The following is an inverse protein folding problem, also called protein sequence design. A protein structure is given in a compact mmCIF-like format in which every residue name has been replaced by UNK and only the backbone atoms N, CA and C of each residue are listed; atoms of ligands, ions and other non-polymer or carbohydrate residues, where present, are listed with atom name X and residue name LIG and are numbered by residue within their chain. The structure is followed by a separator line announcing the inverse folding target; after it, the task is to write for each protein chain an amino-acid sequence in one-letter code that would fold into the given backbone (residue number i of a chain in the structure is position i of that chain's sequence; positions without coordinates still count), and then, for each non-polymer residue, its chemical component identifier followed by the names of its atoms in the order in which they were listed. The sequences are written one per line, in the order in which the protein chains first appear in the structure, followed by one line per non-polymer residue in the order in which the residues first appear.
data_IF_990076097220
#
_entry.id   IF_990076097220
#
_cell.length_a   1.000
_cell.length_b   1.000
_cell.length_c   1.000
_cell.angle_alpha   90.00
_cell.angle_beta   90.00
_cell.angle_gamma   90.00
#
_symmetry.space_group_name_H-M   'P 1'
#
loop_
_entity.id
_entity.type
_entity.pdbx_description
1 polymer ?
#
# COMPACT_ATOMS: atom_id res chain seq x y z
N UNK A 1 -4.93 -30.02 -7.69
CA UNK A 1 -3.91 -29.30 -9.41
C UNK A 1 -4.03 -28.16 -9.15
N UNK A 2 -3.18 -26.94 -8.79
CA UNK A 2 -3.19 -25.43 -8.70
C UNK A 2 -3.10 -24.90 -10.39
N UNK A 3 -4.35 -24.78 -10.59
CA UNK A 3 -4.19 -23.60 -12.17
C UNK A 3 -3.78 -22.30 -11.60
N UNK A 4 -2.28 -21.75 -12.33
CA UNK A 4 -1.59 -20.51 -11.82
C UNK A 4 -1.87 -19.86 -13.27
N UNK A 5 -2.70 -19.13 -12.77
CA UNK A 5 -2.93 -18.00 -13.91
C UNK A 5 -2.06 -16.59 -13.77
N UNK A 6 -1.25 -16.63 -14.54
CA UNK A 6 -0.55 -15.28 -14.77
C UNK A 6 -1.25 -13.92 -15.42
N UNK A 7 -1.35 -12.73 -14.65
CA UNK A 7 -1.92 -11.57 -15.32
C UNK A 7 -0.93 -10.64 -15.08
N UNK A 8 -0.04 -9.84 -16.19
CA UNK A 8 0.90 -9.12 -16.40
C UNK A 8 0.51 -8.04 -16.62
N UNK A 9 0.77 -7.04 -16.10
CA UNK A 9 0.16 -5.43 -16.74
C UNK A 9 1.52 -4.42 -17.05
N UNK A 10 1.77 -4.59 -18.48
CA UNK A 10 2.78 -3.71 -18.38
C UNK A 10 2.48 -2.28 -18.75
N UNK A 11 3.62 -1.36 -19.34
CA UNK A 11 3.34 -0.28 -18.97
C UNK A 11 3.79 0.11 -21.07
N UNK A 12 3.81 -1.26 -21.60
CA UNK A 12 4.43 -1.22 -23.54
C UNK A 12 3.52 -1.18 -24.09
N UNK A 13 3.17 0.11 -24.58
CA UNK A 13 2.14 0.08 -25.69
C UNK A 13 2.54 0.08 -26.95
N UNK A 14 3.88 -0.61 -27.30
CA UNK A 14 4.19 -0.55 -28.81
C UNK A 14 4.48 -2.39 -29.22
N UNK A 15 3.96 -2.92 -28.38
CA UNK A 15 4.48 -4.52 -28.36
C UNK A 15 3.14 -5.38 -28.18
N UNK A 16 3.00 -6.68 -28.76
CA UNK A 16 2.09 -7.41 -29.07
C UNK A 16 1.88 -8.26 -27.33
N UNK A 17 0.88 -8.26 -26.70
CA UNK A 17 0.91 -8.84 -25.05
C UNK A 17 1.64 -10.46 -25.30
N UNK A 18 1.65 -11.43 -26.29
CA UNK A 18 2.28 -12.53 -26.45
C UNK A 18 3.39 -12.35 -26.30
N UNK A 19 4.46 -11.25 -27.57
CA UNK A 19 6.12 -11.10 -27.40
C UNK A 19 6.01 -9.97 -25.91
N UNK A 20 5.59 -9.75 -25.27
CA UNK A 20 5.23 -8.75 -24.10
C UNK A 20 5.99 -9.74 -22.66
N UNK A 21 4.89 -11.47 -23.05
CA UNK A 21 5.21 -12.12 -21.79
C UNK A 21 6.25 -13.13 -21.80
N UNK A 22 6.72 -13.17 -23.50
CA UNK A 22 8.23 -13.89 -23.64
C UNK A 22 9.37 -13.15 -23.05
N UNK A 23 9.79 -11.84 -23.32
CA UNK A 23 10.55 -10.89 -23.37
C UNK A 23 10.82 -10.61 -21.96
N UNK A 24 9.72 -10.75 -20.92
CA UNK A 24 9.18 -10.89 -20.00
C UNK A 24 9.89 -12.71 -19.08
N UNK A 25 9.17 -13.20 -19.50
CA UNK A 25 9.56 -14.79 -19.01
C UNK A 25 11.38 -14.78 -19.12
N UNK A 26 11.94 -14.35 -20.17
CA UNK A 26 13.42 -14.19 -20.64
C UNK A 26 13.66 -13.66 -19.75
N UNK A 27 13.35 -12.20 -19.18
CA UNK A 27 14.15 -11.65 -18.34
C UNK A 27 13.67 -11.33 -16.80
N UNK A 28 12.73 -12.50 -16.60
CA UNK A 28 12.30 -12.40 -15.37
C UNK A 28 12.99 -13.85 -14.94
N UNK A 29 13.81 -14.59 -15.42
CA UNK A 29 13.60 -16.04 -15.29
C UNK A 29 14.96 -16.15 -15.08
N UNK A 30 15.95 -15.69 -14.45
CA UNK A 30 17.48 -15.80 -13.82
C UNK A 30 17.29 -16.13 -12.53
N UNK A 31 16.62 -16.86 -11.75
CA UNK A 31 16.82 -18.19 -10.66
C UNK A 31 16.74 -17.15 -9.26
N UNK A 32 16.36 -16.07 -9.27
CA UNK A 32 16.11 -15.38 -8.59
C UNK A 32 14.62 -14.31 -8.15
N UNK A 33 14.23 -15.00 -8.65
CA UNK A 33 11.88 -15.03 -9.11
C UNK A 33 12.09 -15.25 -7.64
N UNK A 34 10.83 -14.41 -6.69
CA UNK A 34 10.16 -14.75 -6.10
C UNK A 34 8.99 -14.96 -6.16
N UNK A 35 8.21 -16.33 -5.45
CA UNK A 35 6.92 -16.25 -5.50
C UNK A 35 5.88 -16.17 -4.93
N UNK A 36 4.74 -15.11 -5.41
CA UNK A 36 3.83 -14.24 -4.98
C UNK A 36 2.70 -15.36 -4.60
N UNK A 37 2.04 -15.35 -3.72
CA UNK A 37 1.32 -16.51 -3.15
C UNK A 37 0.09 -16.04 -1.89
N UNK A 38 -0.83 -15.68 -2.22
CA UNK A 38 -2.22 -15.37 -1.43
C UNK A 38 -2.96 -16.79 -1.05
N UNK A 39 -2.99 -16.95 0.28
CA UNK A 39 -3.83 -17.46 0.90
C UNK A 39 -5.33 -16.73 1.62
N UNK A 40 -6.06 -17.39 1.32
CA UNK A 40 -7.36 -16.96 1.75
C UNK A 40 -8.11 -18.05 2.23
N UNK A 41 -8.76 -17.98 3.96
CA UNK A 41 -9.82 -18.62 4.26
C UNK A 41 -11.32 -18.41 3.69
N UNK A 42 -11.64 -17.60 2.83
CA UNK A 42 -13.06 -17.04 2.38
C UNK A 42 -12.77 -17.34 0.17
N UNK A 43 -14.04 -18.02 0.10
CA UNK A 43 -14.35 -18.01 -1.32
C UNK A 43 -14.52 -16.54 -2.02
N UNK A 44 -13.48 -16.64 -2.97
CA UNK A 44 -12.55 -15.24 -3.57
C UNK A 44 -12.75 -15.33 -5.30
N UNK A 45 -13.04 -14.54 -5.93
CA UNK A 45 -12.15 -14.75 -7.31
C UNK A 45 -10.73 -14.12 -6.89
N UNK A 46 -10.25 -14.43 -7.85
CA UNK A 46 -8.52 -13.81 -8.50
C UNK A 46 -8.58 -12.31 -7.91
N UNK A 47 -9.69 -12.16 -9.10
CA UNK A 47 -9.11 -10.87 -9.12
C UNK A 47 -9.66 -9.98 -7.39
N UNK A 48 -10.87 -10.77 -6.72
CA UNK A 48 -11.43 -9.97 -5.70
C UNK A 48 -10.32 -10.06 -4.51
N UNK A 49 -9.26 -11.49 -4.65
CA UNK A 49 -8.46 -11.68 -3.73
C UNK A 49 -6.98 -10.82 -3.57
N UNK A 50 -7.11 -10.22 -4.98
CA UNK A 50 -5.98 -9.73 -5.32
C UNK A 50 -5.88 -7.93 -5.01
N UNK A 51 -7.51 -7.79 -5.21
CA UNK A 51 -7.84 -6.35 -4.65
C UNK A 51 -8.21 -5.78 -3.50
N UNK A 52 -8.32 -7.14 -2.95
CA UNK A 52 -8.53 -7.08 -1.50
C UNK A 52 -6.73 -6.58 -0.92
N UNK A 53 -5.93 -8.18 -1.19
CA UNK A 53 -4.98 -7.99 -0.88
C UNK A 53 -3.94 -6.31 -0.66
N UNK A 54 -4.94 -5.76 -1.80
CA UNK A 54 -3.87 -4.01 -2.51
C UNK A 54 -4.59 -3.04 -1.33
N UNK A 55 -5.50 -3.40 -1.01
CA UNK A 55 -6.13 -2.90 0.36
C UNK A 55 -5.31 -2.52 1.23
N UNK A 56 -4.24 -3.71 1.55
CA UNK A 56 -3.36 -3.08 2.71
C UNK A 56 -2.39 -2.43 2.60
N UNK A 57 -2.35 -1.86 1.20
CA UNK A 57 -1.52 -0.39 1.07
C UNK A 57 -1.86 0.58 1.41
N UNK A 58 -3.43 0.78 1.78
CA UNK A 58 -3.71 1.95 2.55
C UNK A 58 -3.55 2.06 3.97
N UNK A 59 -3.01 0.64 4.60
CA UNK A 59 -2.38 1.10 5.80
C UNK A 59 -1.19 1.19 6.32
N UNK A 60 -0.21 0.56 5.42
CA UNK A 60 1.23 1.04 4.95
C UNK A 60 1.33 2.70 4.85
N UNK A 61 0.55 3.55 4.24
CA UNK A 61 0.30 4.57 4.04
C UNK A 61 -0.06 5.57 5.54
N UNK A 62 -1.02 5.18 5.88
CA UNK A 62 -1.40 5.32 7.19
C UNK A 62 -0.24 5.49 8.27
N UNK A 63 0.21 4.19 8.29
CA UNK A 63 1.54 4.27 9.25
C UNK A 63 2.65 5.25 8.76
N UNK A 64 2.72 5.60 7.26
CA UNK A 64 3.88 6.30 7.50
C UNK A 64 3.33 7.75 7.27
N UNK A 65 2.00 8.10 7.17
CA UNK A 65 1.83 9.53 7.67
C UNK A 65 1.59 9.56 8.90
N UNK A 66 1.76 8.80 9.81
CA UNK A 66 1.84 8.76 11.50
C UNK A 66 3.35 9.07 11.78
N UNK A 67 4.07 8.71 10.75
CA UNK A 67 5.62 8.08 11.53
C UNK A 67 6.61 9.94 10.86
N UNK A 68 6.02 10.35 9.42
CA UNK A 68 6.49 11.63 8.56
C UNK A 68 5.94 12.67 8.76
N UNK A 69 4.59 12.62 8.99
CA UNK A 69 3.10 14.04 8.92
C UNK A 69 3.33 14.25 10.15
N UNK A 70 3.04 13.31 11.12
CA UNK A 70 2.11 13.75 12.46
C UNK A 70 3.46 13.96 13.04
N UNK A 71 4.80 12.69 12.52
CA UNK A 71 5.58 12.73 13.53
C UNK A 71 5.89 12.51 15.14
N UNK A 72 5.40 11.21 15.32
CA UNK A 72 4.79 10.51 16.42
C UNK A 72 6.19 9.73 17.06
N UNK A 73 7.48 10.22 16.00
CA UNK A 73 8.34 9.54 17.09
C UNK A 73 9.24 10.43 17.15
N UNK A 74 10.40 10.38 18.33
CA UNK A 74 10.43 9.24 19.16
C UNK A 74 9.04 9.52 20.35
N UNK A 75 8.44 8.41 20.68
CA UNK A 75 7.20 8.64 21.94
C UNK A 75 8.25 8.56 22.97
N UNK A 76 8.36 9.92 23.45
CA UNK A 76 9.13 10.43 24.75
C UNK A 76 8.40 10.02 26.45
N UNK A 77 8.21 8.76 26.42
CA UNK A 77 6.66 8.18 27.36
C UNK A 77 8.08 6.83 27.78
N UNK A 78 7.49 7.13 29.20
CA UNK A 78 8.25 5.61 30.06
C UNK A 78 6.92 4.64 30.45
N UNK A 79 6.10 4.84 30.43
CA UNK A 79 4.99 4.00 31.12
C UNK A 79 4.25 3.02 29.67
N UNK A 80 3.69 1.83 30.09
CA UNK A 80 3.09 0.88 28.62
C UNK A 80 1.47 1.63 28.36
N UNK A 81 0.96 2.53 29.90
CA UNK A 81 -0.20 3.18 29.27
C UNK A 81 0.02 4.44 28.85
N UNK A 82 1.05 5.08 29.30
CA UNK A 82 1.34 6.52 28.43
C UNK A 82 1.71 6.20 26.87
N UNK A 83 2.34 4.94 26.82
CA UNK A 83 3.17 4.33 25.35
C UNK A 83 1.71 4.29 23.99
N UNK A 84 0.53 3.32 24.89
CA UNK A 84 -0.81 3.31 24.66
C UNK A 84 -1.57 4.66 24.68
N UNK A 85 -1.57 5.27 24.97
CA UNK A 85 -2.27 6.74 24.95
C UNK A 85 -1.37 7.52 24.19
N UNK A 86 -0.46 7.63 24.07
CA UNK A 86 0.35 8.74 22.54
C UNK A 86 -0.14 7.77 21.69
N UNK A 87 -0.25 6.83 21.03
CA UNK A 87 -0.45 5.88 20.00
C UNK A 87 -1.72 6.28 19.60
N UNK A 88 -2.54 6.11 20.60
CA UNK A 88 -3.76 6.46 20.35
C UNK A 88 -4.16 7.66 19.86
N UNK A 89 -3.54 8.74 20.61
CA UNK A 89 -3.58 10.20 20.39
C UNK A 89 -2.89 10.92 18.66
N UNK A 90 -2.02 9.59 18.40
CA UNK A 90 -1.62 9.69 16.93
C UNK A 90 -2.43 8.98 15.94
N UNK A 91 -3.29 8.36 16.37
CA UNK A 91 -4.61 7.74 15.45
C UNK A 91 -5.79 8.59 15.44
N UNK A 92 -5.58 9.43 16.49
CA UNK A 92 -7.18 10.72 16.79
C UNK A 92 -6.73 11.71 15.48
N UNK A 93 -5.51 11.75 15.52
CA UNK A 93 -4.93 13.26 14.95
C UNK A 93 -4.65 12.43 13.47
N UNK A 94 -4.46 11.67 13.30
CA UNK A 94 -4.54 10.97 11.82
C UNK A 94 -6.20 10.61 11.11
N UNK A 95 -6.80 10.58 11.84
CA UNK A 95 -8.24 10.30 11.37
C UNK A 95 -8.81 12.08 11.13
N UNK A 96 -8.21 13.04 12.10
CA UNK A 96 -8.68 14.54 11.57
C UNK A 96 -7.84 14.89 10.28
N UNK A 97 -6.68 14.66 10.20
CA UNK A 97 -5.97 14.43 8.92
C UNK A 97 -6.80 13.95 7.50
N UNK A 98 -7.67 12.68 7.77
CA UNK A 98 -7.90 12.01 6.78
C UNK A 98 -9.61 12.79 6.11
N UNK A 99 -9.86 13.34 7.18
CA UNK A 99 -11.43 13.21 7.15
C UNK A 99 -11.20 15.21 6.66
N UNK A 100 -10.07 16.00 6.87
CA UNK A 100 -9.71 16.97 6.14
C UNK A 100 -9.42 17.20 4.45
N UNK A 101 -8.63 16.02 4.57
CA UNK A 101 -8.33 15.00 2.84
C UNK A 101 -9.48 15.41 2.32
N UNK A 102 -10.84 14.34 2.94
CA UNK A 102 -12.02 13.67 2.26
C UNK A 102 -12.78 15.19 2.11
N UNK A 103 -12.74 16.35 3.00
CA UNK A 103 -13.49 17.42 2.53
C UNK A 103 -12.81 18.65 1.83
N UNK A 104 -11.54 18.29 1.79
CA UNK A 104 -10.66 19.58 0.66
C UNK A 104 -10.59 18.76 -0.81
N UNK A 105 -11.19 18.73 -1.45
CA UNK A 105 -11.10 18.37 -3.14
C UNK A 105 -9.30 18.71 -3.22
N UNK A 106 -9.27 19.47 -3.28
CA UNK A 106 -7.72 20.24 -4.13
C UNK A 106 -6.73 19.79 -3.21
N UNK A 107 -6.62 18.95 -1.84
CA UNK A 107 -5.95 18.30 -1.68
C UNK A 107 -5.49 17.33 -1.17
N UNK A 108 -6.86 15.91 -1.77
CA UNK A 108 -7.30 14.82 -1.72
C UNK A 108 -6.48 14.18 -2.34
N UNK A 109 -5.92 14.53 -3.61
CA UNK A 109 -4.89 13.67 -4.35
C UNK A 109 -2.96 13.88 -4.41
N UNK A 110 -3.19 15.14 -3.18
CA UNK A 110 -1.90 15.72 -3.43
C UNK A 110 -1.44 15.09 -2.07
N UNK A 111 -0.07 14.26 -2.51
CA UNK A 111 0.49 13.92 -1.35
C UNK A 111 1.33 14.68 0.02
N UNK A 112 1.47 14.41 0.96
CA UNK A 112 1.41 15.15 2.43
C UNK A 112 2.73 15.91 2.27
N UNK A 113 3.82 15.31 1.95
CA UNK A 113 4.96 15.68 1.28
C UNK A 113 5.60 17.10 0.53
N UNK A 114 4.43 17.55 -0.28
CA UNK A 114 4.58 18.43 -0.88
C UNK A 114 3.37 20.28 -0.70
N UNK A 115 3.23 19.60 0.61
CA UNK A 115 1.61 20.20 1.41
C UNK A 115 2.95 21.02 2.50
N UNK A 116 3.92 20.86 2.73
CA UNK A 116 4.95 20.98 3.81
C UNK A 116 5.89 21.90 3.08
N UNK A 117 5.89 22.29 2.26
CA UNK A 117 6.72 23.43 1.28
C UNK A 117 5.96 24.22 0.50
N UNK A 118 5.31 24.92 0.76
CA UNK A 118 4.29 25.57 0.42
C UNK A 118 4.04 26.85 1.53
#
# INVERSE_FOLDING_TARGET
MIEINYSFRTKLFELSDEEAIELLKASLINGREGFFCLKSNRDLTLEDALITYRKKDSIEKIFHSLKNEINIKPLRVWSDDSIYGAIILGFIAQLFISLMRDEFEGIKHVSTKFIKKA
#
